data_IF_033231343993
#
_entry.id   IF_033231343993
#
_cell.length_a   1.000
_cell.length_b   1.000
_cell.length_c   1.000
_cell.angle_alpha   90.00
_cell.angle_beta   90.00
_cell.angle_gamma   90.00
#
_symmetry.space_group_name_H-M   'P 1'
#
loop_
_entity.id
_entity.type
_entity.pdbx_description
1 polymer ?
#
# COMPACT_ATOMS: atom_id res chain seq x y z
N UNK A 1 -29.16 -0.19 -3.24
CA UNK A 1 -29.91 -0.33 -1.51
C UNK A 1 -29.09 -0.16 -0.90
N UNK A 2 -27.15 0.09 -1.06
CA UNK A 2 -26.13 0.21 -0.22
C UNK A 2 -25.63 1.92 0.32
N UNK A 3 -26.29 2.71 -0.72
CA UNK A 3 -25.79 4.47 -0.86
C UNK A 3 -26.12 4.98 -0.06
N UNK A 4 -27.01 4.04 1.37
CA UNK A 4 -27.69 5.44 2.26
C UNK A 4 -26.87 5.44 3.19
N UNK A 5 -25.95 4.88 4.14
CA UNK A 5 -24.86 5.08 4.79
C UNK A 5 -24.83 6.73 4.83
N UNK A 6 -25.17 7.31 5.00
CA UNK A 6 -24.33 8.74 4.91
C UNK A 6 -23.38 8.98 6.42
N UNK A 7 -22.38 9.63 6.57
CA UNK A 7 -21.10 9.97 7.56
C UNK A 7 -22.12 10.66 8.63
N UNK A 8 -23.24 11.26 8.49
CA UNK A 8 -23.89 11.73 9.31
C UNK A 8 -24.72 10.60 10.42
N UNK A 9 -25.15 9.36 10.01
CA UNK A 9 -25.36 8.50 10.57
C UNK A 9 -24.10 7.79 11.70
N UNK A 10 -22.87 7.47 11.07
CA UNK A 10 -21.94 6.93 11.66
C UNK A 10 -21.51 7.83 12.57
N UNK A 11 -21.53 9.15 12.54
CA UNK A 11 -20.68 9.59 13.76
C UNK A 11 -21.82 9.87 14.79
N UNK A 12 -23.33 9.72 14.74
CA UNK A 12 -24.26 9.88 15.63
C UNK A 12 -24.02 8.21 16.26
N UNK A 13 -23.43 7.47 15.54
CA UNK A 13 -23.54 5.77 16.07
C UNK A 13 -22.46 5.88 16.70
N UNK A 14 -21.36 6.44 16.47
CA UNK A 14 -20.08 6.45 17.21
C UNK A 14 -20.31 7.54 18.52
N UNK A 15 -20.56 8.44 18.22
CA UNK A 15 -20.94 9.10 19.26
C UNK A 15 -21.39 8.31 20.55
N UNK A 16 -22.77 7.53 20.33
CA UNK A 16 -23.22 6.78 21.14
C UNK A 16 -22.50 5.62 21.81
N UNK A 17 -21.76 4.97 20.91
CA UNK A 17 -20.59 4.15 21.26
C UNK A 17 -19.58 4.42 22.39
N UNK A 18 -19.56 5.98 21.90
CA UNK A 18 -18.13 6.31 22.64
C UNK A 18 -19.16 6.45 24.64
N UNK A 19 -20.14 6.80 24.39
CA UNK A 19 -20.77 7.37 25.57
C UNK A 19 -20.74 5.70 26.06
N UNK A 20 -21.63 4.84 25.28
CA UNK A 20 -21.71 3.91 26.17
C UNK A 20 -20.26 2.76 26.79
N UNK A 21 -19.25 2.94 26.29
CA UNK A 21 -17.78 2.16 26.75
C UNK A 21 -17.09 3.42 27.13
N UNK A 22 -17.16 4.59 27.21
CA UNK A 22 -16.27 5.68 27.30
C UNK A 22 -15.32 5.48 27.26
N UNK A 23 -14.33 6.87 26.51
CA UNK A 23 -13.37 7.16 25.88
C UNK A 23 -12.50 6.50 26.53
N UNK A 24 -12.18 6.10 27.70
CA UNK A 24 -11.15 5.46 28.52
C UNK A 24 -11.17 4.22 27.99
N UNK A 25 -12.01 2.99 27.57
CA UNK A 25 -11.96 1.87 27.21
C UNK A 25 -11.60 1.56 26.07
N UNK A 26 -12.33 3.28 24.73
CA UNK A 26 -11.73 2.64 23.32
C UNK A 26 -10.77 3.14 23.45
N UNK A 27 -10.16 4.22 23.79
CA UNK A 27 -8.56 4.47 23.74
C UNK A 27 -7.53 3.23 24.26
N UNK A 28 -7.96 2.61 25.34
CA UNK A 28 -7.27 1.47 25.43
C UNK A 28 -6.73 0.13 24.50
N UNK A 29 -8.37 0.16 24.15
CA UNK A 29 -8.45 -1.03 22.98
C UNK A 29 -7.51 -0.41 21.09
N UNK A 30 -8.46 0.85 21.17
CA UNK A 30 -7.87 1.75 19.98
C UNK A 30 -6.58 1.62 19.93
N UNK A 31 -5.48 2.50 20.92
CA UNK A 31 -4.13 2.14 20.80
C UNK A 31 -3.32 0.83 20.46
N UNK A 32 -3.90 -0.54 20.56
CA UNK A 32 -3.33 -1.74 20.70
C UNK A 32 -3.61 -2.29 18.93
N UNK A 33 -4.86 -1.80 18.87
CA UNK A 33 -5.83 -2.48 17.42
C UNK A 33 -4.86 -1.42 16.18
N UNK A 34 -4.61 0.31 16.54
CA UNK A 34 -4.37 1.21 16.22
C UNK A 34 -2.94 0.95 16.06
N UNK A 35 -1.98 0.73 16.78
CA UNK A 35 -0.26 0.30 16.53
C UNK A 35 -0.29 -0.76 15.67
N UNK A 36 -1.21 -1.57 15.88
CA UNK A 36 -1.15 -2.96 14.32
C UNK A 36 -1.50 -2.54 13.64
N UNK A 37 -2.55 -2.17 13.22
CA UNK A 37 -2.88 -1.52 11.39
C UNK A 37 -1.61 -0.02 11.02
N UNK A 38 -1.32 0.43 11.67
CA UNK A 38 0.26 1.64 11.79
C UNK A 38 0.97 0.95 11.05
N UNK A 39 1.20 -0.28 11.29
CA UNK A 39 2.43 -0.95 11.48
C UNK A 39 2.50 -1.88 9.99
N UNK A 40 1.07 -2.58 9.78
CA UNK A 40 0.81 -3.16 8.91
C UNK A 40 0.54 -1.97 7.23
N UNK A 41 -0.20 -0.87 7.42
CA UNK A 41 0.05 0.05 6.90
C UNK A 41 1.61 0.61 6.69
N UNK A 42 2.48 0.64 7.48
CA UNK A 42 3.74 1.20 7.17
C UNK A 42 4.60 -0.26 6.08
N UNK A 43 4.68 -1.37 6.58
CA UNK A 43 4.97 -2.67 5.81
C UNK A 43 4.27 -2.32 4.37
N UNK A 44 3.37 -2.23 4.16
CA UNK A 44 2.76 -2.51 2.72
C UNK A 44 3.29 -1.22 2.25
N UNK A 45 2.99 -0.08 2.47
CA UNK A 45 3.50 0.74 1.70
C UNK A 45 5.05 0.65 1.38
N UNK A 46 6.36 0.34 2.07
CA UNK A 46 7.49 0.39 2.16
C UNK A 46 7.97 -1.12 1.05
N UNK A 47 6.90 -2.41 1.10
CA UNK A 47 6.69 -3.18 0.07
C UNK A 47 6.57 -2.70 -1.39
N UNK A 48 5.40 -1.98 -1.34
CA UNK A 48 5.19 -1.09 -2.82
C UNK A 48 6.30 -0.33 -3.37
N UNK A 49 6.64 0.98 -2.67
CA UNK A 49 8.20 1.62 -2.91
C UNK A 49 9.50 0.67 -2.93
N UNK A 50 9.77 -0.94 -2.09
CA UNK A 50 10.49 -1.56 -3.01
C UNK A 50 10.15 -2.27 -3.81
N UNK A 51 8.95 -2.56 -4.13
CA UNK A 51 8.83 -3.16 -5.86
C UNK A 51 8.65 -2.68 -7.07
N UNK A 52 8.47 -0.56 -6.48
CA UNK A 52 8.50 0.13 -7.45
C UNK A 52 9.73 0.23 -8.15
N UNK A 53 10.76 0.62 -6.90
CA UNK A 53 12.37 0.56 -7.09
C UNK A 53 12.86 -0.72 -8.16
N UNK A 54 12.50 -1.85 -8.07
CA UNK A 54 13.04 -3.21 -8.49
C UNK A 54 12.34 -3.67 -10.27
N UNK A 55 11.45 -2.38 -10.53
CA UNK A 55 10.41 -2.47 -11.58
C UNK A 55 11.66 -1.18 -12.17
N UNK A 56 11.62 -0.63 -12.15
CA UNK A 56 13.09 0.59 -12.38
C UNK A 56 14.52 0.19 -12.69
N UNK A 57 14.97 -0.91 -12.09
CA UNK A 57 15.73 -1.49 -11.72
C UNK A 57 16.00 -2.69 -13.18
N UNK A 58 14.53 -3.34 -13.66
CA UNK A 58 14.68 -4.56 -14.46
C UNK A 58 14.50 -3.68 -16.12
N UNK A 59 13.78 -3.03 -15.90
CA UNK A 59 14.04 -1.97 -17.16
C UNK A 59 15.36 -1.23 -17.79
N UNK A 60 15.68 -1.15 -17.13
CA UNK A 60 17.60 -0.69 -17.70
C UNK A 60 18.33 -1.87 -18.07
N UNK A 61 18.01 -3.08 -17.91
CA UNK A 61 18.82 -4.37 -18.34
C UNK A 61 18.32 -4.65 -19.67
N UNK A 62 16.94 -4.92 -20.05
CA UNK A 62 16.63 -5.17 -21.22
C UNK A 62 17.41 -4.36 -22.46
N UNK A 63 17.66 -3.31 -22.71
CA UNK A 63 18.50 -2.55 -23.32
C UNK A 63 19.98 -2.75 -24.01
N UNK A 64 20.35 -3.49 -22.91
CA UNK A 64 21.97 -3.72 -22.94
C UNK A 64 22.00 -4.66 -23.78
N UNK A 65 21.10 -6.24 -24.04
CA UNK A 65 21.28 -7.05 -25.08
C UNK A 65 20.63 -6.91 -25.98
N UNK A 66 20.10 -6.17 -27.08
CA UNK A 66 19.85 -6.42 -28.03
C UNK A 66 20.94 -5.49 -29.05
N UNK A 67 21.97 -4.85 -28.23
CA UNK A 67 23.09 -4.95 -29.00
C UNK A 67 24.03 -5.30 -29.23
N UNK A 68 24.29 -6.65 -28.60
CA UNK A 68 25.77 -7.47 -28.96
C UNK A 68 25.49 -8.77 -30.02
N UNK A 69 23.92 -8.68 -30.38
CA UNK A 69 23.53 -9.28 -31.35
C UNK A 69 23.57 -8.49 -33.00
N UNK A 70 24.08 -8.23 -33.62
CA UNK A 70 23.94 -7.38 -34.74
C UNK A 70 25.20 -6.93 -35.86
N UNK A 71 26.47 -7.09 -34.78
CA UNK A 71 27.63 -7.19 -35.00
C UNK A 71 28.64 -8.21 -35.59
N UNK A 72 27.82 -9.34 -35.45
CA UNK A 72 28.44 -10.74 -35.88
C UNK A 72 28.02 -11.55 -37.07
N UNK A 73 27.42 -10.92 -38.52
CA UNK A 73 26.63 -11.09 -39.47
C UNK A 73 27.08 -10.36 -40.79
N UNK A 74 28.40 -9.50 -40.67
CA UNK A 74 28.80 -8.96 -41.54
C UNK A 74 30.21 -9.10 -42.21
N UNK A 75 31.20 -10.28 -41.72
CA UNK A 75 32.19 -10.84 -42.25
C UNK A 75 32.29 -11.79 -43.26
N UNK A 76 31.03 -12.52 -43.38
CA UNK A 76 31.24 -13.16 -44.62
C UNK A 76 30.30 -13.10 -45.73
N UNK A 77 30.51 -12.15 -46.65
CA UNK A 77 29.55 -12.12 -48.15
C UNK A 77 31.23 -10.93 -49.00
#
# INVERSE_FOLDING_TARGET
MLSGISIWQLLILLAIVVLLFGTKKLRNIGGDLGGAVKGFKSAMKDGEEEQDQKRLADDEKDESVAQDSKEKDKDQA
#
